data_IF_243461501990
#
_entry.id   IF_243461501990
#
_cell.length_a   1.000
_cell.length_b   1.000
_cell.length_c   1.000
_cell.angle_alpha   90.00
_cell.angle_beta   90.00
_cell.angle_gamma   90.00
#
_symmetry.space_group_name_H-M   'P 1'
#
loop_
_entity.id
_entity.type
_entity.pdbx_description
1 polymer ?
#
# COMPACT_ATOMS: atom_id res chain seq x y z
N UNK A 1 19.17 -44.15 42.73
CA UNK A 1 18.07 -44.75 41.15
C UNK A 1 17.44 -45.37 42.53
N UNK A 2 15.72 -44.57 41.89
CA UNK A 2 15.05 -44.43 40.64
C UNK A 2 14.98 -43.46 40.01
N UNK A 3 14.71 -43.36 38.60
CA UNK A 3 13.71 -43.57 37.54
C UNK A 3 12.84 -42.60 37.56
N UNK A 4 12.42 -41.81 35.94
CA UNK A 4 11.77 -41.82 35.40
C UNK A 4 10.45 -40.89 35.76
N UNK A 5 10.11 -39.77 35.36
CA UNK A 5 8.99 -39.71 34.54
C UNK A 5 8.24 -38.56 34.51
N UNK A 6 8.29 -37.56 33.24
CA UNK A 6 7.34 -36.71 32.51
C UNK A 6 6.97 -35.61 33.22
N UNK A 7 7.42 -34.73 32.38
CA UNK A 7 7.35 -33.19 32.73
C UNK A 7 7.11 -32.00 31.81
N UNK A 8 7.30 -32.80 30.91
CA UNK A 8 6.86 -31.51 29.67
C UNK A 8 5.45 -30.81 29.62
N UNK A 9 5.31 -29.82 30.38
CA UNK A 9 3.75 -29.37 30.80
C UNK A 9 4.07 -28.37 29.92
N UNK A 10 3.72 -28.45 28.79
CA UNK A 10 2.98 -27.70 28.19
C UNK A 10 3.47 -26.02 28.02
N UNK A 11 4.58 -26.10 27.01
CA UNK A 11 4.97 -24.89 26.38
C UNK A 11 3.81 -24.77 25.40
N UNK A 12 2.87 -25.01 25.14
CA UNK A 12 1.64 -24.80 24.05
C UNK A 12 0.56 -24.24 24.65
N UNK A 13 -0.14 -22.86 23.70
CA UNK A 13 -0.94 -22.17 24.59
C UNK A 13 -0.42 -20.89 24.78
N UNK A 14 0.33 -19.91 23.52
CA UNK A 14 -0.74 -18.81 23.16
C UNK A 14 -0.34 -18.20 21.64
N UNK A 15 0.16 -19.47 20.78
CA UNK A 15 0.15 -18.67 19.41
C UNK A 15 -1.21 -18.95 18.73
N UNK A 16 -2.23 -18.78 19.68
CA UNK A 16 -3.84 -18.82 19.07
C UNK A 16 -3.60 -17.57 18.24
N UNK A 17 -3.43 -17.31 17.08
CA UNK A 17 -4.31 -16.80 15.99
C UNK A 17 -4.93 -15.39 16.16
N UNK A 18 -4.92 -14.39 17.05
CA UNK A 18 -5.63 -13.08 16.77
C UNK A 18 -5.69 -12.65 15.51
N UNK A 19 -7.21 -13.00 14.81
CA UNK A 19 -7.18 -12.39 13.49
C UNK A 19 -7.70 -11.57 14.08
N UNK A 20 -6.74 -10.14 13.19
CA UNK A 20 -7.66 -9.00 13.07
C UNK A 20 -8.80 -8.70 13.54
N UNK A 21 -9.64 -7.88 13.79
CA UNK A 21 -11.21 -7.57 14.19
C UNK A 21 -11.10 -7.22 12.53
N UNK A 22 -12.41 -7.05 12.00
CA UNK A 22 -12.62 -6.33 11.22
C UNK A 22 -12.45 -5.04 11.08
N UNK A 23 -12.74 -4.50 12.13
CA UNK A 23 -12.37 -3.09 12.09
C UNK A 23 -11.09 -2.66 12.47
N UNK A 24 -10.08 -3.40 12.65
CA UNK A 24 -8.57 -2.77 12.54
C UNK A 24 -8.55 -3.03 10.67
N UNK A 25 -8.78 -3.99 9.99
CA UNK A 25 -8.07 -4.52 8.77
C UNK A 25 -9.12 -3.39 7.95
N UNK A 26 -10.20 -3.01 8.28
CA UNK A 26 -11.18 -1.69 7.52
C UNK A 26 -10.05 -0.53 7.46
N UNK A 27 -9.81 -0.38 8.47
CA UNK A 27 -8.81 1.04 9.14
C UNK A 27 -7.45 0.58 8.16
N UNK A 28 -6.68 -0.50 8.63
CA UNK A 28 -6.13 -0.78 7.66
C UNK A 28 -5.63 -0.63 6.33
N UNK A 29 -6.88 -1.16 5.27
CA UNK A 29 -7.41 -0.73 4.37
C UNK A 29 -7.73 0.53 4.00
N UNK A 30 -8.27 1.46 4.54
CA UNK A 30 -8.99 2.77 4.11
C UNK A 30 -7.43 3.72 4.29
N UNK A 31 -6.20 3.29 5.41
CA UNK A 31 -5.11 4.04 5.50
C UNK A 31 -4.38 3.86 4.46
N UNK A 32 -4.37 2.53 3.84
CA UNK A 32 -3.23 2.73 2.65
C UNK A 32 -3.95 2.65 1.43
N UNK A 33 -5.19 2.69 1.25
CA UNK A 33 -5.95 3.73 0.16
C UNK A 33 -5.73 4.97 -0.22
N UNK A 34 -5.62 5.67 1.40
CA UNK A 34 -5.44 7.09 1.29
C UNK A 34 -3.97 7.80 1.09
N UNK A 35 -3.09 7.19 1.60
CA UNK A 35 -1.40 7.28 1.34
C UNK A 35 -1.19 6.68 0.13
N UNK A 36 -1.93 5.50 -0.44
CA UNK A 36 -1.34 5.43 -2.05
C UNK A 36 -1.52 6.19 -3.02
N UNK A 37 -3.41 6.54 -2.72
CA UNK A 37 -3.94 7.35 -3.71
C UNK A 37 -3.21 9.01 -3.48
N UNK A 38 -2.51 9.42 -2.61
CA UNK A 38 -1.67 10.78 -2.40
C UNK A 38 -0.68 10.44 -3.33
N UNK A 39 -0.32 9.89 -2.62
CA UNK A 39 1.03 9.32 -3.60
C UNK A 39 1.08 9.21 -5.27
N UNK A 40 -0.03 8.69 -5.47
CA UNK A 40 -0.48 8.41 -7.13
C UNK A 40 -0.63 9.47 -7.69
N UNK A 41 -1.21 10.68 -6.80
CA UNK A 41 -1.65 11.92 -7.33
C UNK A 41 -0.62 12.55 -7.43
N UNK A 42 0.22 12.71 -6.59
CA UNK A 42 1.49 13.63 -6.38
C UNK A 42 2.61 12.87 -7.67
N UNK A 43 2.74 11.77 -8.07
CA UNK A 43 3.16 11.04 -9.00
C UNK A 43 2.76 11.50 -10.42
N UNK A 44 1.40 10.99 -10.33
CA UNK A 44 0.98 11.64 -11.72
C UNK A 44 1.30 12.90 -12.58
N UNK A 45 1.45 13.95 -11.29
CA UNK A 45 1.65 15.40 -11.28
C UNK A 45 3.07 15.27 -11.40
N UNK A 46 4.00 15.08 -11.09
CA UNK A 46 5.38 14.98 -11.33
C UNK A 46 5.78 14.19 -12.54
N UNK A 47 4.91 13.29 -13.17
CA UNK A 47 5.46 12.62 -14.73
C UNK A 47 4.78 13.42 -15.29
N UNK A 48 3.61 14.38 -15.34
CA UNK A 48 3.01 15.48 -16.78
C UNK A 48 4.06 16.17 -16.39
N UNK A 49 4.58 16.85 -15.72
CA UNK A 49 6.05 18.00 -15.26
C UNK A 49 6.76 17.92 -16.30
N UNK A 50 7.38 15.89 -16.71
CA UNK A 50 8.38 15.81 -17.64
C UNK A 50 7.71 15.33 -18.93
N UNK A 51 6.45 15.39 -19.00
CA UNK A 51 6.23 15.18 -20.38
C UNK A 51 5.73 13.69 -20.39
N UNK A 52 5.52 12.81 -19.43
CA UNK A 52 4.61 11.43 -19.60
C UNK A 52 3.60 11.09 -18.85
N UNK A 53 2.54 10.75 -19.25
CA UNK A 53 1.16 11.00 -19.49
C UNK A 53 0.40 10.28 -18.26
N UNK A 54 1.38 8.96 -17.66
CA UNK A 54 0.88 7.78 -16.90
C UNK A 54 2.23 7.75 -15.97
N UNK A 55 1.57 6.96 -14.67
CA UNK A 55 2.28 6.60 -13.27
C UNK A 55 3.65 5.30 -14.03
N UNK A 56 2.97 4.78 -14.41
CA UNK A 56 3.37 3.38 -15.25
C UNK A 56 4.48 3.38 -16.32
N UNK A 57 4.25 4.60 -17.03
CA UNK A 57 5.36 4.81 -18.53
C UNK A 57 6.69 5.55 -17.68
N UNK A 58 6.19 6.25 -16.21
CA UNK A 58 7.11 7.20 -15.55
C UNK A 58 8.18 6.46 -15.06
N UNK A 59 7.54 5.28 -14.12
CA UNK A 59 8.51 4.17 -13.75
C UNK A 59 9.73 4.05 -14.38
N UNK A 60 9.45 3.25 -15.92
CA UNK A 60 9.99 3.42 -17.28
C UNK A 60 10.95 4.32 -17.46
N UNK A 61 10.92 6.22 -17.08
CA UNK A 61 11.47 6.75 -17.83
C UNK A 61 13.15 6.93 -17.18
N UNK A 62 14.20 6.91 -18.08
CA UNK A 62 15.47 6.64 -18.00
C UNK A 62 15.82 7.88 -18.15
N UNK A 63 15.35 9.13 -17.98
CA UNK A 63 15.64 10.43 -18.28
C UNK A 63 17.48 10.62 -17.45
N UNK A 64 17.82 11.72 -17.56
CA UNK A 64 19.28 12.31 -17.13
C UNK A 64 18.78 13.94 -16.26
N UNK A 65 17.94 14.00 -16.54
CA UNK A 65 17.61 15.32 -15.99
C UNK A 65 17.22 15.48 -14.59
N UNK A 66 17.12 16.28 -13.54
CA UNK A 66 17.48 15.95 -12.72
C UNK A 66 15.66 16.08 -11.88
N UNK A 67 14.95 16.77 -12.76
CA UNK A 67 13.43 16.49 -13.04
C UNK A 67 12.77 15.33 -13.06
N UNK A 68 13.57 14.47 -13.94
CA UNK A 68 13.20 13.56 -14.94
C UNK A 68 13.57 12.01 -14.06
N UNK A 69 14.74 12.31 -13.24
CA UNK A 69 15.14 11.49 -12.39
C UNK A 69 14.10 11.12 -10.99
N UNK A 70 13.98 12.86 -10.89
CA UNK A 70 12.75 12.90 -9.08
C UNK A 70 11.04 12.36 -9.51
N UNK A 71 11.10 12.46 -10.99
CA UNK A 71 9.84 12.15 -11.23
C UNK A 71 9.56 10.65 -11.37
N UNK A 72 10.53 9.70 -11.59
CA UNK A 72 10.92 8.51 -11.96
C UNK A 72 10.52 8.00 -10.27
N UNK A 73 11.22 8.76 -9.59
CA UNK A 73 11.45 7.97 -8.06
C UNK A 73 10.61 8.32 -7.52
N UNK A 74 9.43 9.10 -7.50
CA UNK A 74 8.13 9.40 -6.76
C UNK A 74 6.99 8.46 -7.58
N UNK A 75 7.23 8.33 -9.19
CA UNK A 75 6.22 7.04 -9.38
C UNK A 75 6.57 5.82 -9.46
N UNK A 76 7.82 5.46 -8.58
CA UNK A 76 8.25 4.25 -8.44
C UNK A 76 7.66 4.17 -6.87
N UNK A 77 8.14 5.04 -5.92
CA UNK A 77 7.63 5.17 -4.35
C UNK A 77 5.57 4.66 -4.60
N UNK A 78 4.99 5.71 -5.53
CA UNK A 78 3.83 5.43 -5.47
C UNK A 78 2.90 4.09 -5.95
N UNK A 79 3.85 3.72 -7.12
CA UNK A 79 3.47 2.14 -7.39
C UNK A 79 4.03 0.76 -6.55
N UNK A 80 4.92 1.21 -5.74
CA UNK A 80 4.75 0.35 -4.57
C UNK A 80 3.92 0.22 -3.52
N UNK A 81 3.65 1.51 -2.96
CA UNK A 81 2.84 1.87 -2.46
C UNK A 81 1.10 1.19 -2.91
N UNK A 82 0.90 1.54 -4.10
CA UNK A 82 -0.04 1.36 -4.78
C UNK A 82 -0.51 -0.53 -5.11
N UNK A 83 0.84 -0.96 -5.38
CA UNK A 83 0.76 -2.70 -5.08
C UNK A 83 0.80 -3.33 -3.51
N UNK A 84 1.16 -2.32 -2.87
CA UNK A 84 0.80 -2.94 -1.35
C UNK A 84 -0.35 -2.53 -0.79
N UNK A 85 -0.76 -1.61 -1.20
CA UNK A 85 -2.61 -1.52 -0.93
C UNK A 85 -3.50 -2.74 -1.58
N UNK A 86 -3.44 -2.91 -3.18
CA UNK A 86 -4.15 -4.07 -3.41
C UNK A 86 -3.82 -5.33 -2.75
N UNK A 87 -2.20 -5.68 -2.31
CA UNK A 87 -2.01 -6.97 -1.85
C UNK A 87 -2.94 -6.94 -0.51
N UNK A 88 -3.02 -5.96 0.33
CA UNK A 88 -3.18 -5.92 1.48
C UNK A 88 -5.08 -5.72 1.53
N UNK A 89 -5.81 -5.27 0.42
CA UNK A 89 -7.00 -4.80 -0.04
C UNK A 89 -7.42 -6.67 -0.41
N UNK A 90 -7.06 -7.27 -1.19
CA UNK A 90 -7.96 -8.10 -2.24
C UNK A 90 -7.89 -9.15 -0.97
N UNK A 91 -6.71 -9.66 0.38
CA UNK A 91 -6.69 -10.85 1.10
C UNK A 91 -8.12 -10.50 2.03
N UNK A 92 -8.62 -9.32 1.73
CA UNK A 92 -10.09 -9.30 2.70
C UNK A 92 -11.09 -8.61 2.30
N UNK A 93 -11.34 -8.24 0.75
CA UNK A 93 -12.27 -7.25 0.16
C UNK A 93 -12.07 -8.27 -1.53
N UNK A 94 -13.09 -8.14 -2.23
CA UNK A 94 -13.07 -8.30 -3.63
C UNK A 94 -12.36 -6.86 -4.49
N UNK A 95 -11.88 -7.50 -5.59
CA UNK A 95 -11.50 -6.40 -6.27
C UNK A 95 -11.97 -4.96 -6.78
N UNK A 96 -13.40 -5.31 -7.05
CA UNK A 96 -14.30 -3.80 -7.33
C UNK A 96 -14.38 -3.32 -5.86
N UNK A 97 -14.33 -3.59 -5.02
CA UNK A 97 -14.13 -2.44 -3.44
C UNK A 97 -13.17 -1.75 -3.71
N UNK A 98 -12.06 -2.92 -3.79
CA UNK A 98 -10.75 -2.01 -3.39
C UNK A 98 -9.91 -1.24 -4.72
N UNK A 99 -10.71 -1.73 -5.54
CA UNK A 99 -11.05 -0.78 -6.86
C UNK A 99 -11.49 0.84 -6.66
N UNK A 100 -12.81 0.83 -6.42
CA UNK A 100 -13.69 1.84 -5.75
C UNK A 100 -12.68 2.60 -4.58
N UNK A 101 -12.33 2.12 -3.79
CA UNK A 101 -11.70 2.40 -2.69
C UNK A 101 -10.40 3.34 -2.87
N UNK A 102 -9.78 3.26 -3.75
CA UNK A 102 -8.71 3.52 -4.09
C UNK A 102 -8.90 4.56 -5.16
N UNK A 103 -9.75 4.39 -6.12
CA UNK A 103 -10.20 6.01 -6.93
C UNK A 103 -11.04 6.42 -6.23
N UNK A 104 -11.58 6.52 -4.91
CA UNK A 104 -12.40 7.64 -4.15
C UNK A 104 -11.67 8.26 -3.35
N UNK A 105 -10.60 7.33 -3.18
CA UNK A 105 -8.98 8.67 -2.43
C UNK A 105 -8.48 9.45 -3.39
N UNK A 106 -8.54 8.37 -4.30
CA UNK A 106 -7.40 9.62 -5.26
C UNK A 106 -8.67 10.65 -5.55
N UNK A 107 -9.98 10.57 -5.96
CA UNK A 107 -11.05 11.77 -6.33
C UNK A 107 -10.50 12.90 -5.02
N UNK A 108 -10.67 12.41 -3.64
CA UNK A 108 -10.57 12.97 -2.90
C UNK A 108 -9.17 13.86 -2.61
N UNK A 109 -7.79 13.03 -2.92
CA UNK A 109 -6.43 13.78 -2.96
C UNK A 109 -6.21 14.71 -4.04
N UNK A 110 -6.85 14.91 -5.03
CA UNK A 110 -6.92 15.92 -6.18
C UNK A 110 -7.79 16.65 -5.72
N UNK A 111 -8.63 17.13 -5.09
CA UNK A 111 -9.11 17.52 -4.67
C UNK A 111 -8.52 18.86 -3.33
N UNK A 112 -7.75 18.77 -2.41
CA UNK A 112 -7.15 18.77 -1.65
C UNK A 112 -5.96 20.05 -2.43
N UNK A 113 -6.37 21.14 -2.32
CA UNK A 113 -5.20 22.14 -2.54
C UNK A 113 -4.22 22.07 -1.57
N UNK A 114 -2.65 21.93 -2.94
CA UNK A 114 -1.56 21.96 -2.15
C UNK A 114 -1.35 23.07 -1.19
N UNK A 115 -1.51 23.45 0.08
CA UNK A 115 -1.00 23.92 0.81
C UNK A 115 0.39 24.51 0.72
#
# INVERSE_FOLDING_TARGET
MPKFAFGVVALALLVAGCKPSAEVIEREVSTHASVSASLLVAALRSCRLVGVASVDDCVGLRGKLVQEVAAQAVAEAAVEHRNAFWKACQSHYPQAYCQGLLQRAAEISTRTPSS
#
